data_IF_339737127919
#
_entry.id   IF_339737127919
#
_cell.length_a   1.000
_cell.length_b   1.000
_cell.length_c   1.000
_cell.angle_alpha   90.00
_cell.angle_beta   90.00
_cell.angle_gamma   90.00
#
_symmetry.space_group_name_H-M   'P 1'
#
loop_
_entity.id
_entity.type
_entity.pdbx_description
1 polymer ?
#
# COMPACT_ATOMS: atom_id res chain seq x y z
N UNK A 1 -3.95 6.69 9.44
CA UNK A 1 -3.82 7.95 8.19
C UNK A 1 -5.42 7.19 7.60
N UNK A 2 -6.96 7.48 8.22
CA UNK A 2 -7.52 6.57 7.12
C UNK A 2 -9.18 7.70 6.78
N UNK A 3 -8.90 9.54 6.62
CA UNK A 3 -10.36 9.87 6.39
C UNK A 3 -10.07 10.63 4.39
N UNK A 4 -8.83 11.12 4.60
CA UNK A 4 -8.87 11.71 3.63
C UNK A 4 -8.79 11.13 2.63
N UNK A 5 -7.74 10.15 2.28
CA UNK A 5 -7.17 9.13 1.10
C UNK A 5 -8.82 8.04 0.75
N UNK A 6 -9.24 7.77 1.41
CA UNK A 6 -10.70 7.34 0.95
C UNK A 6 -11.41 7.86 -0.44
N UNK A 7 -11.27 9.33 0.21
CA UNK A 7 -12.19 10.37 -0.03
C UNK A 7 -11.15 10.56 -1.73
N UNK A 8 -10.50 11.24 -1.59
CA UNK A 8 -9.34 11.44 -2.51
C UNK A 8 -9.22 10.08 -3.64
N UNK A 9 -9.78 8.83 -3.02
CA UNK A 9 -9.65 7.72 -4.31
C UNK A 9 -10.80 7.65 -4.99
N UNK A 10 -11.97 8.01 -4.28
CA UNK A 10 -13.01 7.40 -4.99
C UNK A 10 -13.59 9.31 -6.04
N UNK A 11 -13.49 10.05 -5.28
CA UNK A 11 -13.64 11.59 -5.67
C UNK A 11 -12.74 12.06 -6.96
N UNK A 12 -11.72 11.81 -6.71
CA UNK A 12 -10.39 12.40 -7.62
C UNK A 12 -9.88 11.20 -8.45
N UNK A 13 -9.62 10.00 -8.15
CA UNK A 13 -8.78 9.13 -8.85
C UNK A 13 -9.65 8.12 -9.58
N UNK A 14 -11.48 7.99 -9.32
CA UNK A 14 -12.20 6.93 -10.03
C UNK A 14 -11.99 5.84 -9.72
N UNK A 15 -12.13 5.86 -7.81
CA UNK A 15 -11.79 4.61 -6.97
C UNK A 15 -10.13 3.66 -7.07
N UNK A 16 -9.38 4.11 -7.96
CA UNK A 16 -7.78 3.81 -8.15
C UNK A 16 -6.90 4.08 -6.67
N UNK A 17 -6.28 3.24 -6.55
CA UNK A 17 -5.30 3.56 -5.85
C UNK A 17 -3.68 3.10 -5.66
N UNK A 18 -2.50 3.63 -5.53
CA UNK A 18 -1.16 3.34 -5.60
C UNK A 18 -1.20 1.83 -5.07
N UNK A 19 -0.16 1.05 -5.72
CA UNK A 19 -0.21 -0.24 -5.84
C UNK A 19 0.68 -0.34 -3.98
N UNK A 20 1.37 0.54 -3.31
CA UNK A 20 2.05 0.69 -2.08
C UNK A 20 0.96 1.81 -1.12
N UNK A 21 -0.45 1.64 -2.08
CA UNK A 21 -1.31 2.82 -0.89
C UNK A 21 -0.76 4.25 -1.10
N UNK A 22 -0.54 4.41 -1.91
CA UNK A 22 -0.28 5.52 -2.10
C UNK A 22 -1.33 6.55 -3.10
N UNK A 23 -1.38 7.84 -3.09
CA UNK A 23 -2.47 8.55 -3.95
C UNK A 23 -2.12 7.97 -5.34
N UNK A 24 -2.69 7.74 -6.09
CA UNK A 24 -2.80 7.19 -7.76
C UNK A 24 -2.15 8.21 -8.36
N UNK A 25 -2.70 9.49 -7.96
CA UNK A 25 -2.14 10.73 -9.18
C UNK A 25 -1.08 11.33 -8.58
N UNK A 26 -0.35 11.12 -7.29
CA UNK A 26 0.98 11.14 -6.81
C UNK A 26 2.05 10.79 -8.31
N UNK A 27 3.01 11.52 -8.61
CA UNK A 27 4.42 11.21 -9.88
C UNK A 27 5.34 11.98 -8.76
N UNK A 28 6.39 11.66 -8.20
CA UNK A 28 6.31 10.25 -8.17
C UNK A 28 5.59 9.47 -6.86
N UNK A 29 5.25 8.33 -6.62
CA UNK A 29 4.80 7.69 -5.73
C UNK A 29 5.84 7.82 -4.70
N UNK A 30 5.75 7.54 -3.42
CA UNK A 30 6.63 7.42 -2.59
C UNK A 30 7.23 6.30 -1.81
N UNK A 31 6.27 5.64 -2.00
CA UNK A 31 6.59 4.08 -1.94
C UNK A 31 6.61 3.23 -2.69
N UNK A 32 6.55 3.82 -3.99
CA UNK A 32 6.94 2.77 -5.57
C UNK A 32 8.90 2.75 -5.60
N UNK A 33 9.09 2.37 -6.34
CA UNK A 33 10.41 1.73 -7.33
C UNK A 33 10.67 3.57 -7.77
N UNK A 34 11.51 4.29 -7.23
CA UNK A 34 12.38 5.64 -7.44
C UNK A 34 11.46 7.01 -6.32
N UNK A 35 10.47 6.37 -5.44
CA UNK A 35 9.97 7.44 -4.18
C UNK A 35 10.66 7.30 -3.22
N UNK A 36 10.52 8.15 -2.48
CA UNK A 36 11.56 8.23 -1.20
C UNK A 36 11.82 7.47 -0.12
N UNK A 37 10.69 6.75 -0.02
CA UNK A 37 11.14 5.56 1.01
C UNK A 37 11.35 4.03 0.14
N UNK A 38 11.02 3.99 -1.20
CA UNK A 38 12.10 3.05 -2.02
C UNK A 38 13.28 3.02 -1.53
N UNK A 39 13.80 1.76 -0.49
CA UNK A 39 15.05 1.33 -0.06
C UNK A 39 15.88 0.52 -1.19
N UNK A 40 14.98 -0.27 -1.88
CA UNK A 40 15.69 -1.50 -2.93
C UNK A 40 16.14 -2.60 -2.10
N UNK A 41 15.80 -2.72 -1.02
CA UNK A 41 16.41 -3.96 0.24
C UNK A 41 15.44 -5.18 0.02
N UNK A 42 16.04 -6.05 -0.11
CA UNK A 42 15.17 -7.53 0.00
C UNK A 42 14.77 -7.45 1.38
N UNK A 43 13.66 -7.81 1.72
CA UNK A 43 13.07 -7.71 3.51
C UNK A 43 13.09 -9.72 3.66
N UNK A 44 13.02 -10.54 3.03
CA UNK A 44 12.92 -11.72 2.64
C UNK A 44 12.24 -12.54 1.57
N UNK A 45 13.06 -13.61 1.58
CA UNK A 45 13.38 -14.70 0.39
C UNK A 45 12.67 -15.71 0.67
N UNK A 46 11.69 -16.28 -0.38
CA UNK A 46 10.41 -17.07 -0.35
C UNK A 46 11.26 -18.31 -1.51
N UNK A 47 10.75 -19.45 -1.45
CA UNK A 47 10.95 -20.74 -2.65
C UNK A 47 9.56 -20.77 -2.92
N UNK A 48 9.67 -21.09 -4.02
CA UNK A 48 8.43 -21.26 -4.98
C UNK A 48 7.33 -22.42 -4.64
N UNK A 49 5.96 -21.73 -3.80
CA UNK A 49 5.35 -23.11 -3.81
C UNK A 49 5.34 -22.94 -2.01
N UNK A 50 6.40 -22.40 -1.23
CA UNK A 50 6.47 -21.95 -0.18
C UNK A 50 4.93 -21.69 0.67
N UNK A 51 4.65 -22.50 2.05
CA UNK A 51 3.73 -21.56 2.59
C UNK A 51 4.14 -20.61 3.74
N UNK A 52 3.59 -19.32 3.84
CA UNK A 52 4.44 -18.23 4.47
C UNK A 52 3.64 -18.00 5.43
N UNK A 53 3.49 -17.50 6.77
CA UNK A 53 3.10 -16.53 7.23
C UNK A 53 3.22 -14.94 7.48
N UNK A 54 1.77 -14.60 7.29
CA UNK A 54 2.17 -13.28 7.01
C UNK A 54 1.08 -12.47 8.20
N UNK A 55 1.83 -11.68 8.99
CA UNK A 55 1.08 -10.46 10.12
C UNK A 55 0.84 -9.12 9.86
N UNK A 56 -0.38 -8.83 10.03
CA UNK A 56 -0.56 -7.60 9.80
C UNK A 56 -1.29 -6.93 11.74
N UNK A 57 -0.44 -5.65 11.88
CA UNK A 57 -0.68 -4.94 12.51
C UNK A 57 -1.74 -4.43 12.88
N UNK A 58 -3.04 -4.44 13.42
CA UNK A 58 -4.32 -3.35 13.41
C UNK A 58 -4.12 -2.60 14.65
N UNK A 59 -4.09 -1.10 14.27
CA UNK A 59 -4.72 -0.33 15.47
C UNK A 59 -5.91 -0.15 15.36
N UNK A 60 -6.46 0.52 14.51
CA UNK A 60 -8.09 0.40 14.55
C UNK A 60 -8.95 -1.17 13.88
N UNK A 61 -9.30 -1.25 14.62
CA UNK A 61 -10.82 -2.17 14.07
C UNK A 61 -12.29 -1.68 13.23
N UNK A 62 -11.47 -1.76 11.76
CA UNK A 62 -12.17 -1.35 10.84
C UNK A 62 -12.80 -2.70 10.07
N UNK A 63 -14.24 -3.11 10.47
CA UNK A 63 -15.12 -4.18 9.96
C UNK A 63 -14.79 -4.51 8.65
N UNK A 64 -13.66 -5.46 8.17
CA UNK A 64 -14.25 -6.02 6.84
C UNK A 64 -15.64 -6.77 6.14
N UNK A 65 -16.23 -5.85 5.24
CA UNK A 65 -17.35 -6.51 4.42
C UNK A 65 -16.94 -7.59 3.63
#
# INVERSE_FOLDING_TARGET
MFFGYQQTQWSKNGGQCGVCGDNFADNPRLHEPGGKFYTGIIVRKYDVGQLIDVAVHLTANHKGD
#
